data_IF_471738684872
#
_entry.id   IF_471738684872
#
_cell.length_a   1.000
_cell.length_b   1.000
_cell.length_c   1.000
_cell.angle_alpha   90.00
_cell.angle_beta   90.00
_cell.angle_gamma   90.00
#
_symmetry.space_group_name_H-M   'P 1'
#
loop_
_entity.id
_entity.type
_entity.pdbx_description
1 polymer ?
#
# COMPACT_ATOMS: atom_id res chain seq x y z
N UNK A 1 0.26 -29.05 -23.01
CA UNK A 1 -0.42 -29.74 -21.81
C UNK A 1 0.51 -28.66 -20.28
N UNK A 2 0.05 -28.08 -20.70
CA UNK A 2 0.72 -27.36 -19.34
C UNK A 2 -0.10 -27.17 -18.27
N UNK A 3 1.22 -27.94 -16.80
CA UNK A 3 0.52 -28.36 -15.71
C UNK A 3 0.31 -27.16 -15.16
N UNK A 4 -1.27 -26.66 -14.83
CA UNK A 4 -2.20 -25.95 -14.05
C UNK A 4 -0.96 -26.01 -12.51
N UNK A 5 -0.11 -25.44 -12.17
CA UNK A 5 0.43 -25.69 -10.79
C UNK A 5 -0.49 -25.14 -9.68
N UNK A 6 -0.88 -26.47 -8.87
CA UNK A 6 -2.20 -25.87 -8.29
C UNK A 6 -1.01 -25.01 -7.19
N UNK A 7 -2.27 -24.12 -6.81
CA UNK A 7 -1.92 -23.06 -5.98
C UNK A 7 -1.76 -23.75 -4.56
N UNK A 8 -0.24 -23.47 -4.18
CA UNK A 8 0.27 -23.84 -3.15
C UNK A 8 -1.20 -24.13 -1.56
N UNK A 9 -1.68 -24.93 -0.81
CA UNK A 9 -2.18 -24.81 0.51
C UNK A 9 -2.02 -23.35 0.91
N UNK A 10 -2.54 -22.49 0.75
CA UNK A 10 -2.85 -21.12 1.58
C UNK A 10 -2.73 -21.64 2.92
N UNK A 11 -2.11 -21.06 3.64
CA UNK A 11 -2.41 -21.85 5.17
C UNK A 11 -3.55 -21.28 6.04
N UNK A 12 -3.71 -22.91 6.53
CA UNK A 12 -5.32 -22.85 6.68
C UNK A 12 -5.71 -21.59 7.55
N UNK A 13 -7.38 -21.07 7.96
CA UNK A 13 -8.05 -20.15 7.92
C UNK A 13 -8.17 -20.40 9.72
N UNK A 14 -7.89 -19.73 10.74
CA UNK A 14 -8.12 -20.05 11.94
C UNK A 14 -9.91 -19.85 11.79
N UNK A 15 -10.48 -21.17 12.51
CA UNK A 15 -12.34 -21.27 12.36
C UNK A 15 -12.85 -19.94 13.11
N UNK A 16 -13.68 -19.24 12.46
CA UNK A 16 -14.53 -18.37 13.46
C UNK A 16 -15.07 -19.01 14.56
N UNK A 17 -14.76 -18.59 16.07
CA UNK A 17 -15.13 -18.90 16.91
C UNK A 17 -14.07 -19.19 18.32
N UNK A 18 -12.64 -19.51 17.52
CA UNK A 18 -11.72 -19.81 18.30
C UNK A 18 -10.69 -19.01 18.41
N UNK A 19 -11.15 -18.09 19.82
CA UNK A 19 -9.66 -17.84 20.41
C UNK A 19 -9.09 -16.33 20.10
N UNK A 20 -9.35 -15.50 19.20
CA UNK A 20 -8.65 -15.01 18.23
C UNK A 20 -8.09 -13.88 19.39
N UNK A 21 -7.77 -13.43 19.95
CA UNK A 21 -7.34 -12.29 20.85
C UNK A 21 -6.67 -10.85 19.74
N UNK A 22 -6.77 -9.62 20.15
CA UNK A 22 -6.39 -9.03 19.53
C UNK A 22 -4.60 -8.61 19.59
N UNK A 23 -3.81 -9.21 20.48
CA UNK A 23 -2.45 -9.33 20.81
C UNK A 23 -2.03 -10.67 19.81
N UNK A 24 -2.86 -11.85 19.06
CA UNK A 24 -2.60 -12.79 18.56
C UNK A 24 -2.90 -12.11 17.08
N UNK A 25 -3.63 -11.25 17.08
CA UNK A 25 -4.12 -10.49 15.58
C UNK A 25 -2.39 -9.90 15.45
N UNK A 26 -2.45 -8.55 16.08
CA UNK A 26 -1.10 -8.01 15.78
C UNK A 26 0.01 -8.56 15.61
N UNK A 27 0.51 -9.66 16.23
CA UNK A 27 1.66 -10.74 16.79
C UNK A 27 1.51 -11.30 15.08
N UNK A 28 0.53 -11.94 14.53
CA UNK A 28 0.37 -12.63 13.16
C UNK A 28 0.73 -11.61 12.08
N UNK A 29 0.08 -10.30 12.24
CA UNK A 29 0.25 -9.35 11.26
C UNK A 29 1.48 -8.78 11.25
N UNK A 30 2.41 -8.75 11.99
CA UNK A 30 4.12 -8.78 12.44
C UNK A 30 5.02 -9.73 11.73
N UNK A 31 4.29 -10.95 12.30
CA UNK A 31 5.09 -12.07 11.95
C UNK A 31 5.34 -12.29 10.24
N UNK A 32 3.87 -12.19 9.68
CA UNK A 32 3.88 -12.04 8.61
C UNK A 32 3.79 -11.07 7.64
N UNK A 33 4.81 -10.28 8.31
CA UNK A 33 5.04 -8.27 7.36
C UNK A 33 5.80 -8.58 5.86
N UNK A 34 6.67 -10.06 6.08
CA UNK A 34 7.34 -10.01 4.88
C UNK A 34 6.45 -11.46 3.64
N UNK A 35 5.27 -11.94 4.26
CA UNK A 35 4.77 -13.08 3.73
C UNK A 35 3.84 -12.62 3.14
N UNK A 36 3.90 -12.42 1.69
CA UNK A 36 2.74 -12.02 0.66
C UNK A 36 1.50 -12.81 0.76
N UNK A 37 2.54 -14.30 0.67
CA UNK A 37 1.50 -15.64 0.50
C UNK A 37 0.38 -16.18 1.81
N UNK A 38 -0.81 -16.88 1.52
CA UNK A 38 -1.73 -17.16 2.70
C UNK A 38 -2.99 -15.84 2.43
N UNK A 39 -3.69 -16.18 3.82
CA UNK A 39 -5.15 -16.06 3.86
C UNK A 39 -5.15 -14.74 5.50
N UNK A 40 -5.77 -14.29 5.13
CA UNK A 40 -5.80 -13.26 6.48
C UNK A 40 -7.77 -12.80 6.80
N UNK A 41 -8.25 -13.64 7.68
CA UNK A 41 -9.68 -12.66 8.07
C UNK A 41 -9.82 -11.89 8.17
N UNK A 42 -11.24 -11.06 8.03
CA UNK A 42 -11.48 -9.70 8.53
C UNK A 42 -11.54 -9.65 9.86
N UNK A 43 -11.49 -11.06 10.95
CA UNK A 43 -11.19 -10.53 12.33
C UNK A 43 -9.53 -11.15 12.32
N UNK A 44 -8.90 -11.00 12.24
CA UNK A 44 -7.52 -10.79 12.00
C UNK A 44 -6.61 -9.31 11.49
N UNK A 45 -7.44 -9.08 10.32
CA UNK A 45 -6.94 -7.86 9.77
C UNK A 45 -7.33 -6.40 10.34
N UNK A 46 -8.61 -5.75 10.79
CA UNK A 46 -9.50 -5.19 11.17
C UNK A 46 -8.70 -4.62 12.20
N UNK A 47 -8.35 -5.85 13.51
CA UNK A 47 -7.41 -5.15 14.63
C UNK A 47 -6.25 -5.06 14.51
N UNK A 48 -5.41 -5.84 13.35
CA UNK A 48 -4.13 -5.23 13.25
C UNK A 48 -4.04 -3.97 12.40
N UNK A 49 -4.85 -3.28 11.44
CA UNK A 49 -4.83 -1.76 10.83
C UNK A 49 -5.31 -0.97 11.85
N UNK A 50 -6.25 -1.09 13.23
CA UNK A 50 -6.61 -0.36 13.40
C UNK A 50 -5.36 0.00 14.82
N UNK A 51 -4.77 -1.20 15.05
CA UNK A 51 -3.42 -1.11 15.76
C UNK A 51 -2.37 -0.03 15.22
N UNK A 52 -1.97 -0.67 13.69
CA UNK A 52 -0.87 -0.11 12.85
C UNK A 52 -1.19 1.50 13.11
N UNK A 53 -2.53 2.09 12.88
CA UNK A 53 -2.80 3.72 12.44
C UNK A 53 -2.61 3.95 13.93
N UNK A 54 -3.29 3.56 15.08
CA UNK A 54 -3.04 4.25 16.45
C UNK A 54 -1.55 4.17 16.29
N UNK A 55 -0.74 3.06 16.49
CA UNK A 55 0.69 3.29 16.62
C UNK A 55 1.48 4.10 15.50
N UNK A 56 1.04 4.38 14.50
CA UNK A 56 1.52 5.37 13.39
C UNK A 56 0.86 6.85 14.08
N UNK A 57 -0.07 7.02 14.21
CA UNK A 57 -0.34 8.48 14.69
C UNK A 57 0.81 8.59 16.42
N UNK A 58 1.05 7.44 17.05
CA UNK A 58 1.19 7.84 18.20
C UNK A 58 2.93 8.64 18.02
N UNK A 59 3.67 7.84 17.00
CA UNK A 59 5.49 7.97 16.81
C UNK A 59 4.96 9.34 15.66
N UNK A 60 4.22 9.72 15.22
CA UNK A 60 3.99 10.92 14.15
C UNK A 60 4.01 11.97 15.44
N UNK A 61 3.22 12.04 16.45
CA UNK A 61 2.73 12.89 17.59
C UNK A 61 4.21 13.26 18.06
N UNK A 62 5.05 12.05 18.27
CA UNK A 62 5.98 12.55 19.51
C UNK A 62 7.69 13.13 18.15
N UNK A 63 7.16 12.81 16.98
CA UNK A 63 7.92 13.04 15.75
C UNK A 63 7.65 14.49 15.99
N UNK A 64 6.59 15.24 15.75
CA UNK A 64 6.09 16.70 15.68
C UNK A 64 6.54 17.37 17.09
N UNK A 65 7.18 16.66 18.10
CA UNK A 65 6.99 17.08 19.48
C UNK A 65 8.73 17.62 19.32
N UNK A 66 9.58 16.50 18.48
CA UNK A 66 11.04 16.67 18.44
C UNK A 66 10.98 17.23 17.05
N UNK A 67 10.42 18.06 16.25
CA UNK A 67 10.90 18.27 14.85
C UNK A 67 11.92 19.53 15.13
N UNK A 68 12.25 20.40 15.99
CA UNK A 68 13.07 21.09 15.92
C UNK A 68 14.56 20.84 16.11
N UNK A 69 14.89 19.35 16.65
CA UNK A 69 16.27 18.49 16.74
C UNK A 69 16.30 17.31 15.67
N UNK A 70 15.02 16.93 14.89
CA UNK A 70 14.54 15.93 14.03
C UNK A 70 14.55 16.46 12.83
N UNK A 71 15.22 15.69 11.52
CA UNK A 71 14.59 16.22 10.54
C UNK A 71 13.05 15.98 10.08
N UNK A 72 12.09 16.38 10.53
CA UNK A 72 10.62 16.05 11.14
C UNK A 72 10.18 15.28 9.54
N UNK A 73 10.27 15.72 8.01
CA UNK A 73 10.25 15.08 7.19
C UNK A 73 10.51 14.13 6.98
N UNK A 74 11.67 13.69 6.45
CA UNK A 74 12.87 12.16 6.65
C UNK A 74 12.33 11.61 7.62
N UNK A 75 12.04 11.83 8.95
CA UNK A 75 12.00 10.81 9.78
C UNK A 75 10.05 10.11 9.78
N UNK A 76 9.59 11.43 9.61
CA UNK A 76 7.76 10.92 9.07
C UNK A 76 8.46 9.69 8.00
N UNK A 77 9.00 10.35 6.88
CA UNK A 77 8.79 9.21 5.58
C UNK A 77 9.45 7.69 5.63
N UNK A 78 10.21 7.88 6.80
CA UNK A 78 10.95 6.71 6.55
C UNK A 78 9.98 5.46 7.87
N UNK A 79 9.39 5.93 9.10
CA UNK A 79 8.14 5.62 9.19
C UNK A 79 7.03 5.46 8.65
N UNK A 80 6.92 5.95 8.26
CA UNK A 80 5.77 5.62 6.72
C UNK A 80 6.09 4.35 6.22
N UNK A 81 7.24 4.38 5.37
CA UNK A 81 8.18 3.60 4.48
C UNK A 81 7.85 1.74 5.80
N UNK A 82 8.32 1.96 6.84
CA UNK A 82 8.27 0.58 7.77
C UNK A 82 6.88 0.08 8.16
N UNK A 83 6.07 1.41 8.32
CA UNK A 83 4.85 0.76 8.41
C UNK A 83 4.08 0.24 7.06
N UNK A 84 4.53 0.83 5.65
CA UNK A 84 3.66 0.50 4.95
C UNK A 84 3.94 -0.88 3.97
N UNK A 85 5.07 -1.74 4.58
CA UNK A 85 5.74 -3.13 4.47
C UNK A 85 4.26 -4.10 5.24
N UNK A 86 4.21 -4.08 6.55
CA UNK A 86 3.23 -5.01 7.16
C UNK A 86 1.61 -4.47 6.88
N UNK A 87 1.33 -3.46 6.46
CA UNK A 87 0.45 -3.16 6.26
C UNK A 87 0.13 -3.93 4.82
N UNK A 88 0.59 -3.69 3.49
CA UNK A 88 0.22 -4.09 2.28
C UNK A 88 0.66 -5.07 2.51
N UNK A 89 1.19 -6.46 3.40
CA UNK A 89 1.91 -7.27 3.22
C UNK A 89 0.43 -8.61 3.97
N UNK A 90 -0.26 -7.63 4.61
CA UNK A 90 -1.58 -8.36 5.70
C UNK A 90 -2.62 -7.69 4.10
N UNK A 91 -3.22 -7.08 3.84
CA UNK A 91 -3.69 -6.44 2.69
C UNK A 91 -4.18 -7.65 1.49
N UNK A 92 -2.66 -7.85 0.94
CA UNK A 92 -2.14 -8.83 0.05
C UNK A 92 -2.71 -9.90 0.72
N UNK A 93 -2.64 -10.38 1.79
CA UNK A 93 -3.69 -12.10 2.20
C UNK A 93 -5.02 -11.69 2.68
N UNK A 94 -5.63 -10.43 3.17
CA UNK A 94 -6.91 -10.23 2.83
C UNK A 94 -7.60 -10.36 1.58
N UNK A 95 -7.12 -9.93 0.23
CA UNK A 95 -7.16 -10.12 -0.74
C UNK A 95 -7.34 -11.30 -1.81
N UNK A 96 -6.21 -12.17 -1.23
CA UNK A 96 -6.03 -13.60 -1.80
C UNK A 96 -7.29 -14.31 -0.94
N UNK A 97 -7.91 -13.99 0.52
CA UNK A 97 -9.10 -14.74 1.13
C UNK A 97 -10.47 -14.45 0.14
N UNK A 98 -10.63 -13.17 -0.15
CA UNK A 98 -11.36 -12.43 -0.85
C UNK A 98 -11.74 -12.71 -2.22
N UNK A 99 -10.57 -13.95 -2.73
CA UNK A 99 -10.19 -14.43 -4.48
C UNK A 99 -9.93 -13.69 -5.25
N UNK A 100 -9.21 -12.56 -4.57
CA UNK A 100 -8.30 -11.26 -5.49
C UNK A 100 -7.32 -11.31 -5.73
N UNK A 101 -6.80 -11.19 -6.54
CA UNK A 101 -5.31 -10.64 -6.73
C UNK A 101 -4.71 -9.99 -5.81
N UNK A 102 -3.74 -10.42 -5.23
CA UNK A 102 -2.83 -10.00 -4.02
C UNK A 102 -1.92 -8.78 -4.20
N UNK A 103 -1.36 -8.57 -5.80
CA UNK A 103 -1.10 -7.30 -6.05
C UNK A 103 -1.72 -5.90 -6.16
N UNK A 104 -3.19 -5.98 -6.19
CA UNK A 104 -3.54 -4.99 -6.01
C UNK A 104 -3.66 -4.22 -4.79
N UNK A 105 -2.93 -4.24 -4.10
CA UNK A 105 -3.01 -3.60 -2.62
C UNK A 105 -1.36 -2.48 -3.36
N UNK A 106 -0.69 -2.71 -4.42
CA UNK A 106 0.33 -1.67 -5.07
C UNK A 106 -0.22 -1.08 -5.76
N UNK A 107 -1.43 -1.39 -6.39
CA UNK A 107 -2.03 -0.22 -7.43
C UNK A 107 -1.85 1.20 -6.87
N UNK A 108 -1.96 1.60 -5.46
CA UNK A 108 -2.78 3.15 -5.20
C UNK A 108 -1.19 3.64 -5.23
N UNK A 109 0.30 2.87 -5.22
CA UNK A 109 1.30 3.63 -5.28
C UNK A 109 1.43 3.38 -6.90
N UNK A 110 1.17 3.22 -7.25
CA UNK A 110 1.56 3.20 -9.29
C UNK A 110 1.71 4.78 -9.89
N UNK A 111 0.73 5.49 -9.36
CA UNK A 111 0.98 6.75 -9.93
C UNK A 111 2.07 7.91 -9.09
N UNK A 112 2.35 7.54 -7.74
CA UNK A 112 3.13 8.11 -7.06
C UNK A 112 4.38 7.71 -7.51
N UNK A 113 4.58 6.25 -8.14
CA UNK A 113 5.88 5.27 -8.14
C UNK A 113 6.17 6.05 -9.80
N UNK A 114 5.60 6.18 -10.43
CA UNK A 114 5.40 6.51 -11.89
C UNK A 114 6.11 8.05 -12.16
N UNK A 115 5.63 9.22 -11.29
CA UNK A 115 6.10 10.34 -10.90
C UNK A 115 7.40 9.98 -10.56
N UNK A 116 7.77 9.72 -9.41
CA UNK A 116 9.23 9.44 -8.79
C UNK A 116 10.06 9.08 -10.16
N UNK A 117 9.48 8.12 -10.78
CA UNK A 117 10.03 7.38 -12.32
C UNK A 117 10.46 8.20 -13.07
N UNK A 118 9.39 9.33 -13.47
CA UNK A 118 10.17 10.35 -14.60
C UNK A 118 10.77 11.58 -14.22
N UNK A 119 10.48 12.07 -12.82
CA UNK A 119 11.67 13.07 -12.27
C UNK A 119 12.98 12.27 -12.25
N UNK A 120 12.87 11.09 -11.72
CA UNK A 120 14.20 9.91 -11.81
C UNK A 120 15.12 9.89 -13.51
N UNK A 121 13.97 9.38 -13.94
CA UNK A 121 15.02 9.89 -15.60
C UNK A 121 15.22 11.43 -16.06
N UNK A 122 14.53 12.45 -15.49
CA UNK A 122 14.59 13.70 -15.82
C UNK A 122 16.30 14.02 -16.10
N UNK A 123 16.18 13.18 -14.04
CA UNK A 123 17.59 13.79 -13.31
C UNK A 123 18.82 12.97 -14.19
N UNK A 124 18.67 11.93 -14.65
CA UNK A 124 20.02 11.12 -15.46
C UNK A 124 19.66 11.55 -17.12
N UNK A 125 18.76 12.01 -17.57
CA UNK A 125 19.05 12.69 -18.70
C UNK A 125 20.02 13.80 -18.72
N UNK A 126 20.91 14.02 -17.87
CA UNK A 126 21.64 14.71 -17.82
C UNK A 126 22.70 15.72 -18.81
N UNK A 127 21.42 15.92 -19.71
CA UNK A 127 22.12 17.17 -20.58
C UNK A 127 22.36 18.35 -20.35
N UNK A 128 23.32 19.00 -20.23
CA UNK A 128 23.69 20.73 -19.65
C UNK A 128 22.02 21.53 -20.61
N UNK A 129 21.80 20.89 -21.57
CA UNK A 129 20.69 21.52 -22.35
C UNK A 129 19.46 21.38 -22.38
N UNK A 130 19.34 20.27 -21.61
CA UNK A 130 17.36 20.12 -21.08
C UNK A 130 17.68 20.53 -19.35
N UNK A 131 18.56 20.42 -19.21
CA UNK A 131 18.59 21.29 -17.50
C UNK A 131 18.37 23.08 -18.17
N UNK A 132 18.98 23.48 -19.22
CA UNK A 132 18.99 24.74 -19.12
C UNK A 132 17.54 25.13 -19.86
N UNK A 133 17.13 24.45 -20.99
CA UNK A 133 15.85 24.56 -21.36
C UNK A 133 14.69 24.43 -20.60
N UNK A 134 14.69 23.48 -19.12
CA UNK A 134 13.53 23.63 -18.20
C UNK A 134 13.60 24.66 -16.82
N UNK A 135 14.91 25.31 -16.83
CA UNK A 135 15.09 26.57 -16.24
C UNK A 135 14.80 27.92 -16.99
N UNK A 136 14.83 27.81 -17.97
CA UNK A 136 14.66 29.14 -18.90
C UNK A 136 13.23 28.70 -19.11
N UNK A 137 12.28 27.43 -19.56
CA UNK A 137 11.06 27.52 -19.40
C UNK A 137 10.22 27.90 -17.84
N UNK A 138 10.47 27.33 -16.75
CA UNK A 138 10.47 27.94 -15.44
C UNK A 138 10.55 29.52 -15.33
N UNK A 139 11.71 29.92 -15.78
CA UNK A 139 11.80 31.26 -15.78
C UNK A 139 11.03 32.40 -16.80
N UNK A 140 10.65 32.02 -17.98
CA UNK A 140 9.74 32.35 -18.67
C UNK A 140 8.06 32.43 -18.72
N UNK A 141 7.65 30.82 -18.29
CA UNK A 141 6.14 31.14 -17.72
C UNK A 141 6.16 30.10 -16.17
N UNK A 142 6.48 30.79 -15.11
CA UNK A 142 6.07 30.36 -13.70
C UNK A 142 4.65 30.02 -13.72
N UNK A 143 3.99 30.49 -14.30
CA UNK A 143 2.46 30.24 -13.65
C UNK A 143 1.94 29.60 -14.66
N UNK A 144 1.97 28.66 -16.20
CA UNK A 144 1.96 27.72 -16.72
C UNK A 144 2.61 26.18 -16.05
N UNK A 145 4.44 26.68 -16.12
CA UNK A 145 4.69 25.69 -15.66
C UNK A 145 3.89 25.10 -14.04
N UNK A 146 3.81 25.82 -13.32
CA UNK A 146 3.26 25.57 -12.00
C UNK A 146 1.83 24.98 -12.02
N UNK A 147 1.40 25.35 -12.90
CA UNK A 147 -0.43 25.28 -13.41
C UNK A 147 -0.29 23.49 -13.65
N UNK A 148 0.53 23.38 -14.76
CA UNK A 148 0.65 22.29 -15.26
C UNK A 148 1.01 21.19 -14.06
N UNK A 149 2.35 21.33 -13.18
CA UNK A 149 2.21 20.46 -12.34
C UNK A 149 1.55 20.49 -11.46
N UNK A 150 0.74 21.00 -11.19
CA UNK A 150 -0.64 20.96 -10.15
C UNK A 150 -1.57 19.93 -10.48
N UNK A 151 -1.89 20.22 -12.11
CA UNK A 151 -3.02 19.27 -12.84
C UNK A 151 -2.46 18.17 -12.50
N UNK A 152 -1.19 17.79 -13.10
CA UNK A 152 -0.32 16.33 -13.27
C UNK A 152 -0.59 15.67 -11.58
N UNK A 153 -0.24 16.88 -10.43
CA UNK A 153 -0.19 16.16 -9.31
C UNK A 153 -1.67 16.06 -8.90
N UNK A 154 -2.18 16.82 -9.38
CA UNK A 154 -3.90 16.59 -8.76
C UNK A 154 -4.40 15.53 -9.20
N UNK A 155 -4.65 15.26 -10.94
CA UNK A 155 -5.06 14.04 -11.80
C UNK A 155 -4.30 12.89 -10.74
N UNK A 156 -2.89 12.36 -10.46
CA UNK A 156 -2.36 11.50 -9.99
C UNK A 156 -2.45 11.06 -8.64
N UNK A 157 -2.91 12.30 -7.80
CA UNK A 157 -3.11 11.84 -6.09
C UNK A 157 -5.01 11.18 -6.43
N UNK A 158 -6.14 12.34 -7.81
CA UNK A 158 -7.36 11.73 -7.67
C UNK A 158 -7.45 10.03 -7.91
N UNK A 159 -6.45 10.01 -9.01
CA UNK A 159 -6.35 8.67 -9.50
C UNK A 159 -5.87 7.72 -8.09
N UNK A 160 -5.02 7.99 -7.54
CA UNK A 160 -4.87 7.37 -6.31
C UNK A 160 -5.29 6.94 -5.32
N UNK A 161 -6.88 8.19 -4.87
CA UNK A 161 -7.39 7.92 -4.34
C UNK A 161 -8.82 6.89 -4.98
N UNK A 162 -9.13 7.46 -5.77
CA UNK A 162 -10.22 6.43 -6.68
C UNK A 162 -9.33 4.72 -6.50
N UNK A 163 -7.84 4.13 -6.94
CA UNK A 163 -7.31 3.06 -6.33
C UNK A 163 -7.79 2.72 -5.05
N UNK A 164 -7.33 3.43 -3.96
CA UNK A 164 -7.45 3.28 -2.44
C UNK A 164 -9.00 2.71 -2.28
N UNK A 165 -9.38 3.42 -2.68
CA UNK A 165 -11.23 3.54 -2.13
C UNK A 165 -11.60 2.13 -2.63
N UNK A 166 -11.28 1.45 -4.31
CA UNK A 166 -11.81 0.61 -5.17
C UNK A 166 -11.11 -0.40 -3.96
N UNK A 167 -9.60 -0.54 -3.63
CA UNK A 167 -9.52 -1.90 -2.79
C UNK A 167 -9.48 -1.97 -1.50
N UNK A 168 -10.32 -0.49 -0.98
CA UNK A 168 -10.45 -0.88 0.60
C UNK A 168 -11.74 -1.72 0.64
N UNK A 169 -12.86 -1.30 -0.17
CA UNK A 169 -13.92 -1.78 -0.54
C UNK A 169 -13.95 -3.10 -1.05
N UNK A 170 -12.84 -4.05 -1.96
CA UNK A 170 -12.62 -5.60 -1.63
C UNK A 170 -11.90 -5.79 -0.45
N UNK A 171 -11.16 -5.19 0.44
CA UNK A 171 -10.78 -6.31 1.60
C UNK A 171 -12.67 -6.12 3.00
N UNK A 172 -13.12 -5.14 2.42
CA UNK A 172 -14.38 -5.01 3.50
C UNK A 172 -14.88 -6.59 3.11
N UNK A 173 -15.07 -6.96 1.63
CA UNK A 173 -15.99 -8.36 1.75
C UNK A 173 -15.76 -9.20 2.11
N UNK A 174 -16.55 -10.36 2.23
CA UNK A 174 -16.75 -11.49 3.12
C UNK A 174 -16.04 -12.24 2.63
N UNK A 175 -14.83 -12.84 3.39
CA UNK A 175 -14.43 -14.29 2.86
C UNK A 175 -14.90 -14.99 2.12
N UNK A 176 -14.46 -15.43 0.85
CA UNK A 176 -14.86 -16.79 0.17
C UNK A 176 -15.02 -18.00 0.58
N UNK A 177 -15.43 -19.32 0.77
CA UNK A 177 -15.39 -20.46 0.76
C UNK A 177 -14.38 -20.66 0.19
N UNK A 178 -13.36 -22.11 0.73
CA UNK A 178 -12.38 -22.27 -0.38
C UNK A 178 -13.20 -23.03 -1.78
N UNK A 179 -12.60 -23.57 -2.59
CA UNK A 179 -12.55 -23.89 -4.11
C UNK A 179 -13.62 -25.28 -4.22
N UNK A 180 -12.69 -26.12 -2.97
CA UNK A 180 -13.17 -27.47 -2.98
C UNK A 180 -14.62 -27.45 -2.88
N UNK A 181 -15.40 -26.71 -1.85
CA UNK A 181 -16.57 -26.47 -1.20
C UNK A 181 -17.65 -26.28 -2.69
N UNK A 182 -16.81 -25.59 -3.50
CA UNK A 182 -18.02 -25.24 -4.82
C UNK A 182 -18.17 -25.95 -5.68
N UNK A 183 -17.63 -27.19 -5.49
CA UNK A 183 -17.81 -28.17 -6.77
C UNK A 183 -18.83 -29.53 -6.35
N UNK A 184 -19.41 -29.13 -4.78
CA UNK A 184 -20.74 -29.96 -4.77
C UNK A 184 -21.51 -29.41 -4.40
N UNK A 185 -22.06 -27.84 -5.19
CA UNK A 185 -23.05 -27.08 -4.92
C UNK A 185 -23.78 -26.69 -6.23
N UNK A 186 -22.72 -26.99 -7.92
CA UNK A 186 -23.48 -26.99 -9.00
C UNK A 186 -23.69 -28.06 -9.92
#
# INVERSE_FOLDING_TARGET
MARHQRPEPLRPRPAWGAGMTFASAIRRGITGSLDWKGRSSRAEYLPFICAAALLLAAIVAVLWQARDTVPFGWAVLLVLALFYLPVTAAGARRLNDVGERPGLMLVPLMPVAGLGIVLLVLCLLKTPATVMAMLLTLWFMPGLSVTVALLVLGTALIATLIAFSHVTGLLLLPSQPPLDNQKGLA
#
